data_IF_589622201675
#
_entry.id   IF_589622201675
#
_cell.length_a   1.000
_cell.length_b   1.000
_cell.length_c   1.000
_cell.angle_alpha   90.00
_cell.angle_beta   90.00
_cell.angle_gamma   90.00
#
_symmetry.space_group_name_H-M   'P 1'
#
loop_
_entity.id
_entity.type
_entity.pdbx_description
1 polymer ?
#
# COMPACT_ATOMS: atom_id res chain seq x y z
N UNK A 1 -0.84 5.00 12.59
CA UNK A 1 -2.59 4.64 12.62
C UNK A 1 -3.03 3.31 11.98
N UNK A 2 -3.76 2.36 13.09
CA UNK A 2 -4.22 0.93 13.06
C UNK A 2 -4.84 0.74 11.66
N UNK A 3 -4.91 -0.24 11.12
CA UNK A 3 -6.19 -0.48 9.74
C UNK A 3 -6.92 -1.06 10.41
N UNK A 4 -7.97 -0.36 9.61
CA UNK A 4 -9.81 -0.99 10.20
C UNK A 4 -9.59 -2.48 10.80
N UNK A 5 -9.33 -3.24 9.57
CA UNK A 5 -8.73 -4.18 10.05
C UNK A 5 -8.34 -5.34 11.20
N UNK A 6 -7.93 -4.18 11.69
CA UNK A 6 -7.54 -4.57 13.60
C UNK A 6 -8.19 -4.40 14.33
N UNK A 7 -9.76 -3.95 14.07
CA UNK A 7 -10.56 -3.52 14.99
C UNK A 7 -12.24 -4.92 14.78
N UNK A 8 -11.82 -5.58 13.78
CA UNK A 8 -12.76 -6.32 12.99
C UNK A 8 -12.50 -7.90 14.00
N UNK A 9 -13.91 -7.68 14.61
CA UNK A 9 -13.93 -9.14 15.64
C UNK A 9 -15.21 -10.12 15.13
N UNK A 10 -15.62 -9.54 14.07
CA UNK A 10 -16.71 -10.43 13.01
C UNK A 10 -16.47 -10.88 11.48
N UNK A 11 -15.32 -10.78 11.35
CA UNK A 11 -14.95 -10.64 9.71
C UNK A 11 -15.68 -10.17 8.31
N UNK A 12 -16.08 -8.26 8.88
CA UNK A 12 -16.57 -7.72 7.80
C UNK A 12 -15.77 -7.36 7.23
N UNK A 13 -14.82 -6.54 7.16
CA UNK A 13 -13.70 -5.87 6.46
C UNK A 13 -12.78 -6.91 5.95
N UNK A 14 -12.59 -6.84 5.04
CA UNK A 14 -11.19 -6.66 3.70
C UNK A 14 -10.37 -6.07 3.72
N UNK A 15 -9.35 -6.59 4.38
CA UNK A 15 -7.87 -5.67 3.96
C UNK A 15 -7.52 -5.28 2.59
N UNK A 16 -6.95 -4.51 2.02
CA UNK A 16 -6.05 -4.89 0.92
C UNK A 16 -5.06 -4.14 1.10
N UNK A 17 -3.87 -5.01 0.67
CA UNK A 17 -2.49 -4.20 0.71
C UNK A 17 -1.57 -4.35 -0.69
N UNK A 18 -0.81 -3.69 -1.18
CA UNK A 18 0.04 -3.88 -2.13
C UNK A 18 1.63 -3.74 -1.72
N UNK A 19 2.20 -4.07 -2.57
CA UNK A 19 4.20 -3.58 -3.05
C UNK A 19 4.35 -2.30 -3.36
N UNK A 20 3.44 -2.02 -4.03
CA UNK A 20 3.53 -1.21 -5.28
C UNK A 20 4.05 0.37 -5.03
N UNK A 21 3.77 0.62 -3.52
CA UNK A 21 4.04 1.66 -3.30
C UNK A 21 5.05 1.57 -1.39
N UNK A 22 5.53 0.70 -1.68
CA UNK A 22 6.55 0.27 -0.11
C UNK A 22 7.25 -0.55 -0.73
N UNK A 23 7.63 -1.24 -1.65
CA UNK A 23 8.83 -1.91 -2.31
C UNK A 23 8.62 -1.19 -3.71
N UNK A 24 8.33 -1.88 -4.74
CA UNK A 24 8.28 -1.40 -6.24
C UNK A 24 6.93 -2.12 -7.41
N UNK A 25 6.63 -0.82 -7.70
CA UNK A 25 4.75 -1.07 -8.58
C UNK A 25 5.00 -1.67 -9.56
N UNK A 26 6.28 -2.36 -10.54
CA UNK A 26 6.72 -3.06 -11.01
C UNK A 26 6.50 -4.86 -10.65
N UNK A 27 6.50 -4.88 -9.46
CA UNK A 27 6.21 -6.36 -9.05
C UNK A 27 4.49 -6.73 -9.06
N UNK A 28 4.13 -6.00 -9.68
CA UNK A 28 2.50 -6.24 -9.35
C UNK A 28 1.92 -7.29 -8.33
N UNK A 29 2.12 -7.22 -6.88
CA UNK A 29 2.24 -7.87 -5.90
C UNK A 29 1.13 -7.29 -5.07
N UNK A 30 0.09 -7.43 -4.82
CA UNK A 30 -1.01 -7.63 -3.37
C UNK A 30 -1.60 -8.46 -2.89
N UNK A 31 -2.04 -8.21 -1.86
CA UNK A 31 -2.93 -9.16 -0.99
C UNK A 31 -3.78 -9.08 -0.23
N UNK A 32 -4.88 -9.90 0.09
CA UNK A 32 -5.97 -9.72 0.86
C UNK A 32 -6.22 -10.19 2.16
N UNK A 33 -6.66 -9.71 2.90
CA UNK A 33 -6.59 -10.49 4.48
C UNK A 33 -8.28 -10.34 4.94
N UNK A 34 -9.07 -11.36 4.95
CA UNK A 34 -10.98 -11.16 5.02
C UNK A 34 -11.03 -12.52 5.86
N UNK A 35 -11.85 -12.55 6.22
CA UNK A 35 -12.61 -13.86 6.46
C UNK A 35 -12.49 -15.15 5.75
N UNK A 36 -12.77 -16.27 6.76
CA UNK A 36 -12.39 -17.59 5.40
C UNK A 36 -13.30 -17.62 4.30
N UNK A 37 -14.58 -17.30 4.69
CA UNK A 37 -15.94 -17.48 3.40
C UNK A 37 -15.66 -16.85 2.41
N UNK A 38 -15.43 -15.31 2.74
CA UNK A 38 -14.93 -13.76 1.89
C UNK A 38 -13.49 -14.46 0.69
N UNK A 39 -12.56 -15.11 1.63
CA UNK A 39 -11.38 -15.52 0.96
C UNK A 39 -11.78 -16.53 0.13
N UNK A 40 -12.47 -17.74 0.56
CA UNK A 40 -12.87 -18.48 -0.50
C UNK A 40 -13.29 -18.24 -1.75
N UNK A 41 -14.28 -17.23 -1.78
CA UNK A 41 -14.97 -16.80 -3.03
C UNK A 41 -14.40 -15.97 -3.60
N UNK A 42 -13.17 -14.89 -3.32
CA UNK A 42 -12.07 -13.98 -3.84
C UNK A 42 -11.53 -15.42 -4.90
N UNK A 43 -11.32 -16.52 -4.01
CA UNK A 43 -9.98 -17.59 -4.75
C UNK A 43 -10.57 -18.02 -5.23
N UNK A 44 -11.84 -18.22 -5.62
CA UNK A 44 -12.59 -19.12 -7.56
C UNK A 44 -12.60 -17.81 -8.16
N UNK A 45 -13.03 -16.39 -7.81
CA UNK A 45 -12.90 -15.27 -8.70
C UNK A 45 -11.38 -15.33 -9.54
N UNK A 46 -10.52 -15.27 -8.71
CA UNK A 46 -9.11 -15.38 -8.95
C UNK A 46 -9.09 -15.76 -10.20
N UNK A 47 -9.23 -17.24 -9.68
CA UNK A 47 -8.29 -18.40 -10.45
C UNK A 47 -9.09 -18.59 -11.60
N UNK A 48 -10.37 -17.48 -11.90
CA UNK A 48 -11.23 -17.48 -13.21
C UNK A 48 -10.48 -16.09 -14.28
N UNK A 49 -10.04 -15.27 -13.56
CA UNK A 49 -9.58 -14.23 -13.56
C UNK A 49 -8.03 -14.19 -14.71
N UNK A 50 -7.94 -14.69 -13.61
CA UNK A 50 -5.90 -14.47 -14.21
C UNK A 50 -5.19 -15.93 -13.54
N UNK A 51 -5.78 -16.79 -13.30
CA UNK A 51 -5.40 -18.20 -12.34
C UNK A 51 -4.09 -17.70 -11.31
N UNK A 52 -2.79 -17.34 -11.53
CA UNK A 52 -2.03 -16.82 -10.72
C UNK A 52 -1.15 -15.79 -10.78
N UNK A 53 -0.53 -15.30 -9.37
CA UNK A 53 0.24 -13.97 -9.72
C UNK A 53 1.62 -14.75 -10.00
N UNK A 54 2.44 -13.89 -10.93
CA UNK A 54 4.09 -14.18 -11.23
C UNK A 54 4.99 -14.60 -9.99
N UNK A 55 4.85 -16.10 -9.69
CA UNK A 55 5.70 -16.63 -8.81
C UNK A 55 7.24 -15.84 -8.09
N UNK A 56 7.81 -15.91 -9.91
CA UNK A 56 9.24 -15.02 -9.63
C UNK A 56 8.80 -13.84 -8.87
N UNK A 57 8.12 -13.22 -9.07
CA UNK A 57 7.71 -11.92 -8.38
C UNK A 57 7.41 -11.73 -6.44
N UNK A 58 6.71 -12.53 -6.44
CA UNK A 58 6.14 -13.94 -5.12
C UNK A 58 7.50 -13.82 -4.37
N UNK A 59 8.68 -14.65 -5.19
CA UNK A 59 9.45 -14.99 -4.26
C UNK A 59 10.75 -13.89 -3.88
N UNK A 60 10.60 -12.87 -4.89
CA UNK A 60 11.34 -11.49 -4.78
C UNK A 60 10.98 -11.05 -3.22
N UNK A 61 9.94 -11.06 -3.57
CA UNK A 61 8.94 -9.92 -2.19
C UNK A 61 9.33 -10.67 -0.69
N UNK A 62 9.27 -12.17 -0.59
CA UNK A 62 9.36 -13.05 0.21
C UNK A 62 10.48 -12.63 0.84
N UNK A 63 11.49 -13.10 -0.11
CA UNK A 63 12.96 -12.87 0.31
C UNK A 63 13.29 -11.45 0.89
N UNK A 64 12.83 -10.41 0.36
CA UNK A 64 12.55 -8.64 0.21
C UNK A 64 12.44 -8.36 1.49
N UNK A 65 11.46 -9.32 2.12
CA UNK A 65 10.48 -8.87 3.59
C UNK A 65 11.58 -9.48 4.57
N UNK A 66 11.84 -10.89 4.33
CA UNK A 66 12.82 -12.00 4.89
C UNK A 66 14.07 -11.79 5.58
N UNK A 67 14.56 -11.35 4.19
CA UNK A 67 16.61 -11.05 4.42
C UNK A 67 17.17 -9.67 4.22
N UNK A 68 16.57 -8.64 3.87
CA UNK A 68 16.50 -7.35 3.79
C UNK A 68 15.85 -6.44 5.07
N UNK A 69 16.28 -5.18 5.40
CA UNK A 69 15.97 -4.36 6.65
C UNK A 69 14.52 -3.53 5.83
N UNK A 70 13.44 -3.97 5.66
CA UNK A 70 12.39 -3.56 5.25
C UNK A 70 11.86 -1.91 6.19
N UNK A 71 12.62 -2.38 7.43
CA UNK A 71 11.58 -1.05 8.42
C UNK A 71 12.48 0.15 7.75
N UNK A 72 14.16 0.26 7.98
CA UNK A 72 14.84 0.76 7.24
C UNK A 72 15.10 1.50 5.87
N UNK A 73 14.16 0.50 4.80
CA UNK A 73 13.91 0.81 3.95
C UNK A 73 12.49 2.02 3.98
N UNK A 74 11.81 1.55 4.46
CA UNK A 74 10.37 2.53 4.85
C UNK A 74 10.38 3.35 5.25
N UNK A 75 11.58 3.61 6.23
CA UNK A 75 11.93 5.03 7.34
C UNK A 75 12.36 5.74 5.56
N UNK A 76 13.50 5.45 5.17
CA UNK A 76 13.69 6.49 4.19
C UNK A 76 12.72 6.96 2.94
N UNK A 77 11.74 6.04 2.88
CA UNK A 77 10.61 6.31 1.76
C UNK A 77 10.08 6.95 2.36
N UNK A 78 9.24 7.58 3.01
CA UNK A 78 8.74 8.05 3.93
C UNK A 78 9.47 9.47 3.92
N UNK A 79 10.56 9.75 4.26
CA UNK A 79 11.11 10.63 4.33
C UNK A 79 11.51 11.58 3.01
N UNK A 80 11.60 10.64 2.12
CA UNK A 80 11.52 11.23 0.95
C UNK A 80 10.11 11.61 0.32
N UNK A 81 9.57 11.36 0.60
CA UNK A 81 7.35 11.53 0.37
C UNK A 81 7.44 12.66 1.16
N UNK A 82 7.89 12.59 2.63
CA UNK A 82 8.08 13.85 3.33
C UNK A 82 8.00 15.39 2.30
N UNK A 83 9.77 14.82 2.38
CA UNK A 83 10.12 16.10 1.64
C UNK A 83 9.38 16.45 -0.08
N UNK A 84 9.61 16.01 -0.98
CA UNK A 84 8.18 15.87 -1.77
C UNK A 84 6.73 16.53 -1.57
N UNK A 85 6.33 16.50 -0.53
CA UNK A 85 5.46 16.68 -0.66
C UNK A 85 5.36 18.12 0.06
N UNK A 86 6.05 18.26 1.05
CA UNK A 86 6.24 19.42 1.34
C UNK A 86 7.02 20.66 0.78
N UNK A 87 7.61 20.53 -0.87
CA UNK A 87 7.57 21.24 -1.08
C UNK A 87 6.77 21.84 -2.42
N UNK A 88 6.18 20.63 -2.93
CA UNK A 88 4.74 20.32 -3.58
C UNK A 88 3.85 21.66 -3.32
N UNK A 89 3.33 21.37 -1.61
CA UNK A 89 2.64 22.21 -1.06
C UNK A 89 2.96 23.51 -0.98
N UNK A 90 4.43 23.91 -0.98
CA UNK A 90 4.79 25.11 -0.68
C UNK A 90 4.46 25.77 -2.64
N UNK A 91 4.70 24.93 -3.82
CA UNK A 91 4.43 25.21 -4.68
C UNK A 91 3.33 25.80 -5.08
N UNK A 92 2.21 24.97 -4.29
CA UNK A 92 0.84 25.01 -5.08
C UNK A 92 0.46 26.26 -3.97
N UNK A 93 1.06 27.03 -2.77
CA UNK A 93 0.59 28.18 -2.15
C UNK A 93 1.45 29.48 -2.75
N UNK A 94 2.28 29.05 -3.34
CA UNK A 94 3.23 30.47 -3.85
C UNK A 94 2.28 30.28 -5.35
N UNK A 95 1.93 29.39 -6.20
CA UNK A 95 1.31 29.51 -7.32
C UNK A 95 -0.07 29.90 -7.37
N UNK A 96 -0.82 29.47 -6.96
CA UNK A 96 -2.68 29.26 -6.86
C UNK A 96 -2.80 30.68 -6.18
N UNK A 97 -4.29 30.83 -6.74
CA UNK A 97 -5.02 32.46 -6.57
C UNK A 97 -5.19 32.28 -4.58
N UNK A 98 -5.00 33.38 -3.89
CA UNK A 98 -5.21 33.66 -2.87
C UNK A 98 -6.67 33.14 -2.29
N UNK A 99 -6.70 32.42 -0.91
CA UNK A 99 -7.81 31.78 -0.36
C UNK A 99 -7.68 30.52 -0.97
N UNK A 100 -7.02 29.78 -1.45
CA UNK A 100 -6.92 28.28 -1.54
C UNK A 100 -6.33 27.42 -0.69
N UNK A 101 -7.87 26.51 -0.36
CA UNK A 101 -7.25 26.00 1.38
C UNK A 101 -6.27 24.34 0.76
N UNK A 102 -5.38 24.21 1.11
CA UNK A 102 -4.13 23.28 0.90
C UNK A 102 -4.44 22.54 2.21
N UNK A 103 -4.97 20.89 2.22
CA UNK A 103 -4.73 20.13 3.18
C UNK A 103 -3.78 19.19 2.63
N UNK A 104 -2.91 19.13 3.68
CA UNK A 104 -1.81 18.13 3.67
C UNK A 104 -1.76 17.29 4.34
N UNK A 105 -2.17 15.93 3.41
CA UNK A 105 -2.01 14.52 4.06
C UNK A 105 -1.18 14.12 5.34
N UNK A 106 -1.44 13.64 6.26
CA UNK A 106 -0.52 13.02 7.09
C UNK A 106 0.01 11.77 7.06
N UNK A 107 0.13 11.31 6.05
CA UNK A 107 0.09 9.54 5.52
C UNK A 107 -0.39 9.48 3.99
N UNK A 108 -0.46 8.05 3.30
CA UNK A 108 -0.98 8.06 2.41
C UNK A 108 -0.01 6.83 1.73
#
# INVERSE_FOLDING_TARGET
>A
MPAIKSFDTYGRVIYSGSTSKTIAPGLRIGWLIADHESITKLVYLKMRDDLQVNNIAQRQVYHYLKDCDFDGHLKTVIDVYRRRRDVMAEAVRASFPEGTRVILPGGG
#
